data_IF_396052049012
#
_entry.id   IF_396052049012
#
_cell.length_a   1.000
_cell.length_b   1.000
_cell.length_c   1.000
_cell.angle_alpha   90.00
_cell.angle_beta   90.00
_cell.angle_gamma   90.00
#
_symmetry.space_group_name_H-M   'P 1'
#
loop_
_entity.id
_entity.type
_entity.pdbx_description
1 polymer ?
#
# COMPACT_ATOMS: atom_id res chain seq x y z
N UNK A 1 -1.87 -4.19 13.51
CA UNK A 1 -3.08 -4.05 12.92
C UNK A 1 -3.20 -4.77 11.53
N UNK A 2 -3.94 -5.61 11.14
CA UNK A 2 -4.14 -5.96 9.41
C UNK A 2 -5.29 -5.12 9.11
N UNK A 3 -5.34 -4.49 7.64
CA UNK A 3 -6.63 -3.51 7.25
C UNK A 3 -6.09 -3.89 5.79
N UNK A 4 -7.40 -4.20 5.13
CA UNK A 4 -7.48 -4.44 3.72
C UNK A 4 -7.92 -2.77 3.40
N UNK A 5 -7.33 -1.94 2.59
CA UNK A 5 -7.26 -0.64 2.18
C UNK A 5 -8.12 -0.85 0.95
N UNK A 6 -8.65 -1.37 0.24
CA UNK A 6 -9.45 -1.27 -0.73
C UNK A 6 -8.81 0.01 -1.94
N UNK A 7 -7.42 -0.16 -2.37
CA UNK A 7 -7.19 0.96 -2.64
C UNK A 7 -7.01 0.18 -4.22
N UNK A 8 -8.24 0.55 -4.87
CA UNK A 8 -8.27 0.08 -6.09
C UNK A 8 -7.31 0.63 -7.11
N UNK A 9 -6.69 0.46 -8.79
CA UNK A 9 -6.24 0.89 -9.87
C UNK A 9 -7.18 1.88 -9.98
N UNK A 10 -6.57 3.28 -10.01
CA UNK A 10 -7.62 4.66 -10.52
C UNK A 10 -7.70 4.52 -11.92
N UNK A 11 -7.12 3.74 -12.72
CA UNK A 11 -7.21 3.82 -14.44
C UNK A 11 -8.71 2.60 -14.18
N UNK A 12 -9.33 1.57 -13.73
CA UNK A 12 -10.35 0.99 -13.96
C UNK A 12 -11.32 1.79 -12.66
N UNK A 13 -10.72 2.25 -11.61
CA UNK A 13 -12.15 2.68 -10.33
C UNK A 13 -11.28 4.01 -10.39
N UNK A 14 -11.71 5.14 -10.80
CA UNK A 14 -11.45 6.57 -11.02
C UNK A 14 -11.97 7.17 -9.52
N UNK A 15 -13.12 6.63 -9.31
CA UNK A 15 -14.28 7.73 -8.17
C UNK A 15 -13.80 7.39 -7.03
N UNK A 16 -12.98 6.22 -6.43
CA UNK A 16 -13.19 6.09 -4.74
C UNK A 16 -12.52 6.13 -4.15
N UNK A 17 -12.30 7.57 -4.51
CA UNK A 17 -11.01 8.83 -3.35
C UNK A 17 -9.80 7.78 -3.05
N UNK A 18 -8.95 7.49 -3.63
CA UNK A 18 -8.05 6.67 -3.34
C UNK A 18 -6.97 7.41 -2.86
N UNK A 19 -7.14 8.79 -3.40
CA UNK A 19 -5.99 9.95 -2.71
C UNK A 19 -5.46 10.70 -1.81
N UNK A 20 -7.46 10.50 -1.49
CA UNK A 20 -7.89 11.20 -0.33
C UNK A 20 -8.35 10.07 0.86
N UNK A 21 -8.23 8.69 0.85
CA UNK A 21 -8.28 7.89 1.52
C UNK A 21 -6.76 7.41 2.30
N UNK A 22 -5.71 7.23 0.88
CA UNK A 22 -4.40 7.18 1.23
C UNK A 22 -3.66 8.98 1.98
N UNK A 23 -4.23 9.87 2.09
CA UNK A 23 -3.92 10.97 2.98
C UNK A 23 -4.69 10.56 4.41
N UNK A 24 -5.78 10.15 4.58
CA UNK A 24 -6.77 9.89 6.05
C UNK A 24 -6.56 8.52 6.90
N UNK A 25 -6.21 7.56 5.91
CA UNK A 25 -6.11 6.15 6.75
C UNK A 25 -4.62 6.61 7.84
N UNK A 26 -3.48 6.85 7.37
CA UNK A 26 -2.40 7.22 8.97
C UNK A 26 -2.78 7.63 9.82
N UNK A 27 -3.98 8.76 9.46
CA UNK A 27 -4.30 9.55 10.50
C UNK A 27 -5.05 9.31 11.57
N UNK A 28 -6.03 7.91 11.43
CA UNK A 28 -7.15 7.74 11.85
C UNK A 28 -6.29 6.88 13.11
N UNK A 29 -7.04 7.00 15.01
CA UNK A 29 -6.64 6.32 15.61
C UNK A 29 -6.30 4.55 15.68
N UNK A 30 -7.00 4.44 14.63
CA UNK A 30 -7.09 2.29 14.49
C UNK A 30 -5.70 2.24 14.09
N UNK A 31 -5.46 3.11 13.18
CA UNK A 31 -3.67 2.98 12.64
C UNK A 31 -2.70 2.94 12.76
N UNK A 32 -2.58 3.88 13.86
CA UNK A 32 -1.39 4.82 14.95
C UNK A 32 -1.45 3.46 16.12
N UNK A 33 -0.40 4.09 16.70
CA UNK A 33 0.22 2.97 17.41
C UNK A 33 0.25 0.93 17.82
N UNK A 34 0.27 0.89 16.71
CA UNK A 34 0.47 -0.36 16.47
C UNK A 34 2.08 -0.74 16.34
N UNK A 35 2.50 -1.69 16.61
CA UNK A 35 3.74 -2.26 16.29
C UNK A 35 4.24 -2.46 14.65
N UNK A 36 3.15 -3.31 14.13
CA UNK A 36 3.24 -3.66 13.06
C UNK A 36 1.97 -2.94 11.79
N UNK A 37 1.70 -2.68 10.89
CA UNK A 37 0.62 -2.87 9.96
C UNK A 37 0.86 -3.67 8.96
N UNK A 38 -0.12 -4.60 8.46
CA UNK A 38 -0.48 -5.11 7.34
C UNK A 38 -1.23 -4.45 6.36
N UNK A 39 -0.99 -4.05 5.32
CA UNK A 39 -1.79 -3.33 4.45
C UNK A 39 -2.11 -4.77 3.27
N UNK A 40 -3.51 -4.37 2.92
CA UNK A 40 -4.38 -5.63 1.76
C UNK A 40 -4.86 -4.70 0.71
N UNK A 41 -4.75 -5.14 -0.44
CA UNK A 41 -5.24 -4.24 -2.02
C UNK A 41 -4.95 -2.62 -1.90
N UNK A 42 -3.32 -2.78 -1.95
CA UNK A 42 -2.53 -1.91 -1.95
C UNK A 42 -2.17 -1.58 -3.38
N UNK A 43 -3.19 -1.68 -4.36
CA UNK A 43 -3.10 -1.62 -5.76
C UNK A 43 -2.63 -1.00 -6.57
N UNK A 44 -3.32 0.42 -6.22
CA UNK A 44 -2.94 1.64 -7.54
C UNK A 44 -1.86 1.70 -6.57
N UNK A 45 -0.83 2.12 -7.57
CA UNK A 45 0.32 2.36 -7.48
C UNK A 45 0.95 3.86 -6.71
N UNK A 46 -0.13 4.58 -7.31
CA UNK A 46 0.31 6.34 -6.76
C UNK A 46 -0.03 6.72 -5.46
N UNK A 47 -1.45 6.30 -5.12
CA UNK A 47 -2.22 5.99 -3.98
C UNK A 47 -1.56 5.29 -2.94
N UNK A 48 -1.22 3.99 -2.96
CA UNK A 48 -0.49 3.16 -2.07
C UNK A 48 0.93 3.77 -1.58
N UNK A 49 1.63 4.43 -2.88
CA UNK A 49 2.84 5.16 -2.09
C UNK A 49 2.54 5.93 -1.53
N UNK A 50 1.57 7.08 -1.57
CA UNK A 50 0.90 7.97 -0.80
C UNK A 50 0.79 7.87 0.97
N UNK A 51 0.31 6.63 0.73
CA UNK A 51 -0.23 5.51 1.98
C UNK A 51 1.00 5.69 2.55
N UNK A 52 1.87 4.77 2.04
CA UNK A 52 3.20 4.46 2.40
C UNK A 52 4.30 5.64 3.13
N UNK A 53 4.60 6.65 2.39
CA UNK A 53 4.79 7.83 2.57
C UNK A 53 4.37 9.02 4.19
N UNK A 54 2.84 8.71 4.08
CA UNK A 54 2.31 9.61 4.89
C UNK A 54 2.37 8.59 6.18
N UNK A 55 2.72 7.46 6.23
CA UNK A 55 2.95 6.22 7.29
C UNK A 55 4.18 6.40 7.81
N UNK A 56 5.07 6.83 7.08
CA UNK A 56 6.81 6.88 7.64
C UNK A 56 7.16 7.05 8.53
N UNK A 57 6.38 8.47 8.99
CA UNK A 57 6.89 9.32 10.48
C UNK A 57 6.85 8.04 11.81
N UNK A 58 5.63 7.20 11.40
CA UNK A 58 5.41 6.05 12.50
C UNK A 58 5.78 4.65 12.17
N UNK A 59 5.92 4.27 10.95
CA UNK A 59 6.44 2.78 10.28
C UNK A 59 7.21 3.27 9.35
N UNK A 60 9.06 3.44 9.73
CA UNK A 60 10.10 4.08 9.04
C UNK A 60 10.75 2.73 8.55
N UNK A 61 10.19 1.56 9.05
CA UNK A 61 10.48 0.28 8.56
C UNK A 61 9.24 -0.27 7.10
N UNK A 62 9.41 -0.22 5.89
CA UNK A 62 8.23 -0.66 5.43
C UNK A 62 9.09 -1.56 3.78
N UNK A 63 8.17 -2.81 3.97
CA UNK A 63 8.31 -3.65 2.55
C UNK A 63 7.70 -2.16 1.46
N UNK A 64 8.44 -3.42 0.69
CA UNK A 64 8.01 -2.53 -1.01
C UNK A 64 6.38 -3.51 -0.84
N UNK A 65 5.67 -2.80 -1.81
CA UNK A 65 3.80 -3.82 -2.23
C UNK A 65 4.64 -4.58 -3.16
N UNK A 66 4.04 -6.24 -2.42
CA UNK A 66 4.30 -7.37 -2.99
C UNK A 66 3.62 -7.62 -4.86
N UNK A 67 4.70 -8.12 -5.42
CA UNK A 67 4.09 -8.64 -7.00
C UNK A 67 4.78 -7.12 -7.87
N UNK A 68 4.57 -5.70 -7.61
CA UNK A 68 5.19 -4.51 -8.35
C UNK A 68 6.42 -4.86 -8.91
N UNK A 69 7.59 -5.45 -7.95
CA UNK A 69 8.83 -5.56 -8.73
C UNK A 69 9.61 -6.31 -7.83
N UNK A 70 10.71 -7.10 -8.15
CA UNK A 70 11.79 -7.54 -6.91
C UNK A 70 12.82 -7.00 -6.71
N UNK A 71 12.66 -5.67 -6.64
CA UNK A 71 13.41 -4.69 -5.87
C UNK A 71 13.05 -4.51 -4.69
N UNK A 72 14.26 -4.55 -3.81
CA UNK A 72 13.86 -4.13 -2.46
C UNK A 72 13.31 -5.01 -1.63
N UNK A 73 13.27 -6.24 -2.18
CA UNK A 73 13.34 -8.05 -1.94
C UNK A 73 14.49 -8.70 -1.56
N UNK A 74 14.63 -9.37 -0.37
CA UNK A 74 15.83 -10.24 -0.24
C UNK A 74 15.63 -11.47 -1.01
N UNK A 75 14.77 -12.02 -0.99
CA UNK A 75 13.99 -13.09 -2.66
C UNK A 75 12.89 -12.55 -3.21
N UNK A 76 12.44 -13.36 -4.33
CA UNK A 76 11.53 -13.31 -5.10
C UNK A 76 11.04 -14.81 -5.18
N UNK A 77 10.09 -14.99 -5.00
CA UNK A 77 10.10 -16.76 -5.19
C UNK A 77 8.20 -17.00 -6.10
N UNK A 78 7.85 -17.97 -6.29
CA UNK A 78 6.56 -18.21 -6.41
C UNK A 78 6.54 -17.87 -8.15
N UNK A 79 5.29 -17.84 -8.58
CA UNK A 79 4.75 -17.45 -9.94
C UNK A 79 4.78 -15.68 -10.49
N UNK A 80 5.88 -15.03 -9.82
CA UNK A 80 5.74 -13.53 -10.33
C UNK A 80 5.97 -13.76 -11.68
N UNK A 81 4.64 -12.36 -12.40
CA UNK A 81 4.79 -11.68 -13.16
C UNK A 81 5.49 -10.44 -13.13
N UNK A 82 6.10 -10.14 -14.42
CA UNK A 82 6.20 -8.40 -14.60
C UNK A 82 5.37 -8.02 -15.06
N UNK A 83 3.81 -8.36 -15.64
CA UNK A 83 2.62 -7.76 -16.17
C UNK A 83 1.69 -7.05 -14.85
N UNK A 84 1.47 -6.02 -14.73
CA UNK A 84 0.87 -5.24 -13.88
C UNK A 84 -0.21 -4.78 -14.58
N UNK A 85 -1.92 -4.80 -14.00
CA UNK A 85 -2.64 -3.71 -14.81
C UNK A 85 -2.93 -2.73 -14.33
N UNK A 86 -2.21 -2.42 -13.40
CA UNK A 86 -2.16 -0.95 -11.87
C UNK A 86 -1.24 0.35 -13.21
#
# INVERSE_FOLDING_TARGET
LSYNTFIFSKTLYPNWGQDHRAAEIPKTSFFRGNDVVVIQEAFDNGASDALQRNSAAQYPYQTPVVGRSKSGWDATSGSYSATTPE
#
